data_IF_056480342679
#
_entry.id   IF_056480342679
#
_cell.length_a   1.000
_cell.length_b   1.000
_cell.length_c   1.000
_cell.angle_alpha   90.00
_cell.angle_beta   90.00
_cell.angle_gamma   90.00
#
_symmetry.space_group_name_H-M   'P 1'
#
loop_
_entity.id
_entity.type
_entity.pdbx_description
1 polymer ?
#
# COMPACT_ATOMS: atom_id res chain seq x y z
N UNK A 1 -27.79 27.11 -5.89
CA UNK A 1 -27.10 26.12 -6.82
C UNK A 1 -26.82 24.91 -6.37
N UNK A 2 -27.15 23.81 -6.68
CA UNK A 2 -26.71 22.58 -6.26
C UNK A 2 -25.82 21.95 -6.80
N UNK A 3 -24.55 21.85 -6.73
CA UNK A 3 -23.83 20.92 -7.36
C UNK A 3 -23.90 19.25 -7.46
N UNK A 4 -24.59 18.73 -8.42
CA UNK A 4 -24.40 17.08 -8.95
C UNK A 4 -23.53 16.50 -8.14
N UNK A 5 -23.92 15.55 -7.00
CA UNK A 5 -22.92 14.59 -6.45
C UNK A 5 -22.77 13.52 -7.26
N UNK A 6 -21.61 13.36 -7.76
CA UNK A 6 -21.07 12.09 -8.52
C UNK A 6 -19.86 11.36 -7.57
N UNK A 7 -20.33 9.85 -8.18
CA UNK A 7 -19.50 9.03 -7.38
C UNK A 7 -18.27 8.76 -8.33
N UNK A 8 -17.37 9.15 -7.42
CA UNK A 8 -15.66 8.96 -7.87
C UNK A 8 -15.02 7.42 -7.69
N UNK A 9 -15.09 6.77 -8.69
CA UNK A 9 -14.56 5.32 -8.59
C UNK A 9 -13.17 5.77 -8.03
N UNK A 10 -12.54 4.45 -7.03
CA UNK A 10 -11.34 4.98 -6.28
C UNK A 10 -10.84 3.34 -5.89
N UNK A 11 -9.22 3.40 -6.39
CA UNK A 11 -8.60 2.34 -5.63
C UNK A 11 -7.62 2.33 -5.32
N UNK A 12 -6.90 1.72 -4.17
CA UNK A 12 -5.79 1.42 -3.56
C UNK A 12 -4.98 0.45 -4.07
N UNK A 13 -2.80 0.98 -3.89
CA UNK A 13 -2.28 -0.17 -3.78
C UNK A 13 -1.95 -0.25 -2.63
N UNK A 14 -1.45 -1.66 -2.02
CA UNK A 14 -1.30 -1.63 -0.59
C UNK A 14 0.09 -2.60 -0.39
N UNK A 15 1.51 -1.92 -0.17
CA UNK A 15 2.33 -2.71 0.54
C UNK A 15 2.18 -3.22 1.80
N UNK A 16 2.46 -4.55 2.23
CA UNK A 16 2.22 -5.13 3.59
C UNK A 16 3.55 -6.18 4.18
N UNK A 17 4.09 -5.84 5.17
CA UNK A 17 5.07 -6.91 5.76
C UNK A 17 4.30 -7.39 7.28
N UNK A 18 5.14 -8.40 7.78
CA UNK A 18 5.33 -8.79 9.38
C UNK A 18 6.17 -7.56 9.90
N UNK A 19 5.63 -7.26 10.95
CA UNK A 19 7.09 -6.60 11.96
C UNK A 19 7.65 -7.69 12.96
N UNK A 20 8.72 -7.69 12.74
CA UNK A 20 9.20 -8.62 13.55
C UNK A 20 9.64 -8.73 14.98
N UNK A 21 10.10 -9.04 16.03
CA UNK A 21 10.39 -9.09 17.31
C UNK A 21 11.99 -8.54 16.88
N UNK A 22 12.39 -7.48 17.73
CA UNK A 22 14.07 -6.81 17.55
C UNK A 22 14.22 -6.05 16.17
N UNK A 23 12.91 -6.40 15.35
CA UNK A 23 13.35 -5.02 14.17
C UNK A 23 12.90 -3.84 14.90
N UNK A 24 13.24 -2.78 13.78
CA UNK A 24 13.60 -1.28 13.99
C UNK A 24 11.92 -1.14 13.30
N UNK A 25 11.07 -0.41 13.75
CA UNK A 25 9.53 0.19 12.97
C UNK A 25 10.12 0.51 11.60
N UNK A 26 11.04 1.44 11.66
CA UNK A 26 11.39 2.12 10.16
C UNK A 26 11.88 1.12 9.02
N UNK A 27 12.51 -0.29 9.44
CA UNK A 27 12.63 -1.39 8.43
C UNK A 27 11.31 -1.71 8.20
N UNK A 28 10.93 -1.85 8.90
CA UNK A 28 9.29 -2.63 8.50
C UNK A 28 8.51 -1.58 8.09
N UNK A 29 8.73 -0.22 7.87
CA UNK A 29 8.24 0.10 7.20
C UNK A 29 8.48 0.58 6.18
N UNK A 30 9.90 0.44 5.40
CA UNK A 30 10.37 0.51 4.23
C UNK A 30 10.11 -0.34 3.68
N UNK A 31 9.84 -1.72 4.20
CA UNK A 31 9.62 -2.72 3.57
C UNK A 31 8.06 -2.97 2.59
N UNK A 32 7.14 -2.28 3.84
CA UNK A 32 5.76 -2.19 3.24
C UNK A 32 5.94 -1.60 2.62
N UNK A 33 6.73 0.04 2.47
CA UNK A 33 6.55 0.98 1.25
C UNK A 33 7.51 0.49 -0.24
N UNK A 34 8.22 -0.43 0.19
CA UNK A 34 8.92 -1.58 -1.06
C UNK A 34 7.50 -2.26 -1.60
N UNK A 35 6.78 -3.01 -1.33
CA UNK A 35 5.41 -3.19 -1.55
C UNK A 35 4.85 -2.88 -2.09
N UNK A 36 4.07 -1.44 -1.87
CA UNK A 36 3.02 -0.33 -2.30
C UNK A 36 4.29 0.02 -3.38
N UNK A 37 5.38 0.04 -3.64
CA UNK A 37 6.06 0.41 -4.86
C UNK A 37 6.08 -0.59 -5.93
N UNK A 38 5.97 -1.99 -5.52
CA UNK A 38 5.94 -2.83 -6.35
C UNK A 38 4.31 -3.29 -6.74
N UNK A 39 3.62 -2.94 -6.12
CA UNK A 39 1.88 -2.64 -6.66
C UNK A 39 1.48 -1.81 -7.46
N UNK A 40 2.21 -0.85 -7.20
CA UNK A 40 2.23 0.58 -8.39
C UNK A 40 2.70 0.47 -9.53
N UNK A 41 4.09 -0.28 -9.56
CA UNK A 41 4.68 -0.77 -10.88
C UNK A 41 4.05 -2.00 -11.30
N UNK A 42 3.36 -2.71 -11.01
CA UNK A 42 2.35 -4.18 -11.47
C UNK A 42 0.94 -3.88 -11.82
N UNK A 43 0.69 -2.21 -11.84
CA UNK A 43 -0.35 -2.26 -12.61
C UNK A 43 -1.40 -1.94 -11.33
N UNK A 44 -1.30 -1.37 -9.90
CA UNK A 44 -1.71 -1.23 -8.90
C UNK A 44 -3.25 -2.05 -8.58
N UNK A 45 -3.67 -1.24 -8.09
CA UNK A 45 -4.98 -1.65 -7.07
C UNK A 45 -5.11 -3.16 -6.83
N UNK A 46 -3.93 -3.69 -6.10
CA UNK A 46 -3.55 -4.93 -5.36
C UNK A 46 -3.01 -4.53 -3.87
N UNK A 47 -2.64 -5.94 -3.78
CA UNK A 47 -1.92 -5.67 -2.37
C UNK A 47 -0.59 -6.79 -3.04
N UNK A 48 0.41 -6.42 -2.22
CA UNK A 48 1.52 -6.88 -2.11
C UNK A 48 2.66 -7.52 -0.48
N UNK A 49 2.92 -8.51 -0.65
CA UNK A 49 3.71 -8.85 0.31
C UNK A 49 5.10 -9.02 0.48
N UNK A 50 5.82 -8.24 1.53
CA UNK A 50 6.75 -8.80 1.08
C UNK A 50 7.31 -9.62 2.70
N UNK A 51 8.39 -10.32 2.86
CA UNK A 51 8.84 -11.21 3.92
C UNK A 51 9.33 -10.35 4.62
N UNK A 52 9.33 -10.92 5.87
CA UNK A 52 10.14 -10.19 6.54
C UNK A 52 11.68 -10.12 6.42
#
# INVERSE_FOLDING_TARGET
>A
MVLPTATLGVTVSVGVTVWQAGEGFEEALMRADQGLYLAKRAGRNRVVYVPA
#
